data_IF_369747463555
#
_entry.id   IF_369747463555
#
_cell.length_a   1.000
_cell.length_b   1.000
_cell.length_c   1.000
_cell.angle_alpha   90.00
_cell.angle_beta   90.00
_cell.angle_gamma   90.00
#
_symmetry.space_group_name_H-M   'P 1'
#
loop_
_entity.id
_entity.type
_entity.pdbx_description
1 polymer ?
#
# COMPACT_ATOMS: atom_id res chain seq x y z
N UNK A 1 -1.22 9.11 -4.59
CA UNK A 1 -1.54 10.18 -3.92
C UNK A 1 -0.71 10.12 -2.03
N UNK A 2 -0.32 11.41 -1.83
CA UNK A 2 -0.10 11.43 -0.69
C UNK A 2 -0.84 12.78 -0.42
N UNK A 3 -1.75 12.34 0.62
CA UNK A 3 -2.87 12.76 1.45
C UNK A 3 -2.81 13.61 2.56
N UNK A 4 -2.63 14.76 3.14
CA UNK A 4 -2.34 14.87 4.52
C UNK A 4 -3.41 16.15 4.78
N UNK A 5 -3.96 15.80 5.70
CA UNK A 5 -5.33 16.65 6.51
C UNK A 5 -4.73 17.32 7.97
N UNK A 6 -4.41 18.82 8.20
CA UNK A 6 -3.76 19.40 9.08
C UNK A 6 -4.78 19.77 10.36
N UNK A 7 -5.65 19.35 10.06
CA UNK A 7 -7.28 19.69 11.17
C UNK A 7 -8.12 17.93 11.18
N UNK A 8 -7.53 17.79 12.51
CA UNK A 8 -8.41 16.02 12.41
C UNK A 8 -10.20 16.37 12.51
N UNK A 9 -10.74 15.68 13.18
CA UNK A 9 -12.31 15.57 13.52
C UNK A 9 -13.32 15.09 12.37
N UNK A 10 -14.76 14.96 12.75
CA UNK A 10 -15.32 14.66 12.11
C UNK A 10 -15.63 14.74 10.14
N UNK A 11 -15.31 13.51 9.00
CA UNK A 11 -15.05 14.20 7.89
C UNK A 11 -16.53 14.08 7.45
N UNK A 12 -17.01 15.17 6.59
CA UNK A 12 -18.42 15.31 6.13
C UNK A 12 -18.34 14.80 4.62
N UNK A 13 -18.19 13.07 4.54
CA UNK A 13 -18.14 12.13 3.57
C UNK A 13 -19.74 11.63 3.42
N UNK A 14 -19.42 10.85 2.46
CA UNK A 14 -20.87 9.97 1.96
C UNK A 14 -20.49 9.00 1.65
N UNK A 15 -21.48 7.61 1.59
CA UNK A 15 -21.24 6.32 0.97
C UNK A 15 -20.82 6.63 -0.40
N UNK A 16 -19.61 5.96 -0.99
CA UNK A 16 -19.01 5.94 -2.09
C UNK A 16 -18.69 4.92 -2.48
N UNK A 17 -17.84 4.83 -3.61
CA UNK A 17 -16.83 3.86 -4.16
C UNK A 17 -16.00 4.13 -5.52
N UNK A 18 -15.50 3.39 -5.68
CA UNK A 18 -14.35 4.07 -6.86
C UNK A 18 -13.93 2.88 -7.75
N UNK A 19 -14.36 2.86 -9.39
CA UNK A 19 -13.83 2.26 -9.81
C UNK A 19 -12.56 1.95 -10.59
N UNK A 20 -11.71 1.05 -9.68
CA UNK A 20 -10.20 0.78 -10.04
C UNK A 20 -10.55 -0.69 -10.11
N UNK A 21 -9.13 -0.99 -10.80
CA UNK A 21 -8.80 -2.85 -10.61
C UNK A 21 -7.78 -3.00 -9.41
N UNK A 22 -7.40 -1.64 -8.42
CA UNK A 22 -6.51 -2.04 -7.57
C UNK A 22 -6.32 -0.71 -6.54
N UNK A 23 -6.79 -0.63 -5.05
CA UNK A 23 -6.86 0.67 -4.34
C UNK A 23 -6.29 -0.45 -3.12
N UNK A 24 -5.31 0.64 -2.66
CA UNK A 24 -4.84 0.63 -1.67
C UNK A 24 -4.53 2.19 -0.41
N UNK A 25 -4.93 1.74 0.92
CA UNK A 25 -4.96 3.07 2.04
C UNK A 25 -3.99 2.44 2.48
N UNK A 26 -2.50 2.99 2.98
CA UNK A 26 -1.75 3.17 3.71
C UNK A 26 -1.51 4.25 4.67
N UNK A 27 -2.04 4.02 6.11
CA UNK A 27 -1.43 5.29 7.05
C UNK A 27 -0.82 5.14 7.66
N UNK A 28 0.29 6.68 7.02
CA UNK A 28 1.66 7.15 7.10
C UNK A 28 1.74 7.30 8.48
N UNK A 29 0.68 8.21 9.06
CA UNK A 29 0.53 9.26 10.40
C UNK A 29 -0.54 9.61 10.75
N UNK A 30 -0.97 9.53 11.71
CA UNK A 30 -2.04 9.52 12.93
C UNK A 30 -2.84 8.20 12.60
N UNK A 31 -4.40 8.66 12.48
CA UNK A 31 -4.98 7.15 12.63
C UNK A 31 -6.72 7.87 12.55
N UNK A 32 -7.37 6.88 10.70
CA UNK A 32 -8.46 7.18 10.50
C UNK A 32 -9.68 6.04 10.75
N UNK A 33 -10.81 6.72 11.46
CA UNK A 33 -11.75 5.50 11.27
C UNK A 33 -12.54 5.62 9.61
N UNK A 34 -13.33 4.13 9.26
CA UNK A 34 -14.05 4.32 8.23
C UNK A 34 -14.87 2.68 8.27
N UNK A 35 -15.94 3.13 7.77
CA UNK A 35 -17.18 1.89 7.59
C UNK A 35 -16.67 1.68 6.16
N UNK A 36 -17.47 0.44 5.73
CA UNK A 36 -16.69 -0.71 4.78
C UNK A 36 -17.83 -1.28 4.87
N UNK A 37 -18.45 -1.72 3.44
CA UNK A 37 -19.80 -2.15 3.43
C UNK A 37 -19.87 -4.36 3.41
N UNK A 38 -20.26 -4.80 4.49
CA UNK A 38 -20.00 -6.03 4.80
C UNK A 38 -18.79 -6.23 5.76
N UNK A 39 -18.13 -5.12 5.79
CA UNK A 39 -17.19 -5.79 7.04
C UNK A 39 -17.11 -4.96 8.96
N UNK A 40 -18.33 -4.86 9.16
CA UNK A 40 -19.32 -4.96 10.53
C UNK A 40 -19.11 -3.18 10.39
N UNK A 41 -18.71 -2.70 12.06
CA UNK A 41 -18.79 -1.89 12.42
C UNK A 41 -17.18 -1.18 12.03
N UNK A 42 -17.63 0.26 12.43
CA UNK A 42 -16.05 0.91 12.12
C UNK A 42 -14.37 0.53 12.45
N UNK A 43 -13.84 1.02 11.69
CA UNK A 43 -12.54 0.03 11.46
C UNK A 43 -11.56 1.36 11.76
N UNK A 44 -10.93 1.54 12.58
CA UNK A 44 -9.96 2.17 12.55
C UNK A 44 -8.57 1.63 12.04
N UNK A 45 -7.83 2.38 11.46
CA UNK A 45 -6.62 2.71 10.63
C UNK A 45 -5.77 3.51 11.37
N UNK A 46 -4.32 2.83 12.01
CA UNK A 46 -3.87 3.56 12.98
C UNK A 46 -2.19 3.57 12.10
N UNK A 47 -1.44 4.91 12.06
CA UNK A 47 -0.50 4.80 11.18
C UNK A 47 0.65 3.16 11.53
N UNK A 48 0.99 3.18 10.08
CA UNK A 48 1.71 1.42 10.01
C UNK A 48 0.50 0.33 9.47
N UNK A 49 -0.97 1.16 9.44
CA UNK A 49 -1.64 -0.27 9.27
C UNK A 49 -1.95 0.23 7.49
N UNK A 50 -2.62 -0.68 6.68
CA UNK A 50 -2.97 -0.46 5.20
C UNK A 50 -4.16 -1.08 5.39
N UNK A 51 -5.54 -0.42 4.00
CA UNK A 51 -6.46 -1.80 3.72
C UNK A 51 -6.11 -1.95 2.58
N UNK A 52 -6.78 -2.89 1.61
CA UNK A 52 -7.10 -3.00 0.53
C UNK A 52 -8.69 -2.56 0.47
N UNK A 53 -8.85 -1.79 -0.78
CA UNK A 53 -10.18 -1.80 -1.05
C UNK A 53 -10.17 -2.43 -2.32
N UNK A 54 -11.42 -3.12 -2.45
CA UNK A 54 -12.01 -3.94 -3.68
C UNK A 54 -12.37 -2.85 -4.47
N UNK A 55 -12.33 -3.67 -6.19
CA UNK A 55 -13.15 -2.21 -6.71
C UNK A 55 -14.46 -2.58 -6.26
N UNK A 56 -15.00 -1.19 -6.11
CA UNK A 56 -16.26 -1.27 -6.22
C UNK A 56 -17.04 -0.92 -4.36
N UNK A 57 -16.44 -1.37 -3.99
CA UNK A 57 -16.65 -1.09 -2.23
C UNK A 57 -17.16 -0.28 -1.96
N UNK A 58 -18.30 -0.24 -1.32
CA UNK A 58 -18.71 0.86 -0.59
C UNK A 58 -17.97 1.08 0.87
N UNK A 59 -17.65 2.54 1.17
CA UNK A 59 -17.56 2.84 2.07
C UNK A 59 -17.40 4.49 2.72
N UNK A 60 -17.22 5.07 3.81
CA UNK A 60 -17.11 6.10 3.97
C UNK A 60 -16.26 6.34 5.49
N UNK A 61 -15.56 7.47 5.30
CA UNK A 61 -14.83 7.86 5.89
C UNK A 61 -15.59 8.67 7.48
N UNK A 62 -15.51 8.61 8.46
CA UNK A 62 -16.11 9.29 9.70
C UNK A 62 -15.22 10.42 10.63
N UNK A 63 -14.37 9.85 10.66
CA UNK A 63 -13.43 10.93 11.62
C UNK A 63 -11.77 10.81 11.28
N UNK A 64 -10.99 11.60 11.47
CA UNK A 64 -9.55 11.40 11.37
C UNK A 64 -8.75 12.03 12.76
N UNK A 65 -7.86 12.01 12.97
CA UNK A 65 -6.66 12.42 13.73
C UNK A 65 -6.31 13.99 13.36
N UNK A 66 -6.03 14.49 13.59
CA UNK A 66 -5.14 16.26 13.64
C UNK A 66 -3.67 15.19 13.16
N UNK A 67 -3.26 15.92 11.87
CA UNK A 67 -2.08 15.83 10.99
C UNK A 67 -2.38 14.30 10.43
N UNK A 68 -3.37 13.83 10.38
CA UNK A 68 -3.42 12.30 9.73
C UNK A 68 -2.86 12.75 8.06
N UNK A 69 -1.83 11.62 7.90
CA UNK A 69 -0.91 11.27 6.25
C UNK A 69 -1.41 10.04 6.17
N UNK A 70 -2.07 9.75 4.78
CA UNK A 70 -2.33 8.81 4.04
C UNK A 70 -1.90 8.82 2.40
N UNK A 71 -0.81 7.29 2.28
CA UNK A 71 -0.16 6.94 0.85
C UNK A 71 -1.60 6.32 0.58
N UNK A 72 -2.23 6.68 -0.40
CA UNK A 72 -3.38 6.04 -1.39
C UNK A 72 -2.40 5.62 -2.71
N UNK A 73 -2.84 4.63 -3.26
CA UNK A 73 -2.39 3.91 -4.27
C UNK A 73 -4.02 3.40 -5.36
N UNK A 74 -4.34 3.97 -5.94
CA UNK A 74 -5.19 3.27 -6.98
C UNK A 74 -4.66 3.05 -8.47
N UNK A 75 -5.44 2.28 -9.46
CA UNK A 75 -4.90 1.66 -10.42
C UNK A 75 -6.24 1.29 -11.41
N UNK A 76 -6.61 2.29 -12.03
CA UNK A 76 -6.00 3.24 -12.92
C UNK A 76 -5.69 4.58 -11.68
N UNK A 77 -4.64 5.40 -11.68
CA UNK A 77 -4.83 6.50 -11.47
C UNK A 77 -5.85 7.61 -11.72
N UNK A 78 -6.36 7.62 -12.81
CA UNK A 78 -7.71 8.30 -12.99
C UNK A 78 -8.97 7.39 -12.91
N UNK A 79 -9.60 7.61 -12.40
CA UNK A 79 -10.70 6.80 -11.78
C UNK A 79 -12.22 7.13 -11.78
N UNK A 80 -13.30 6.77 -11.58
CA UNK A 80 -14.55 7.42 -11.10
C UNK A 80 -14.78 6.86 -9.65
N UNK A 81 -14.73 7.82 -9.20
CA UNK A 81 -15.51 7.96 -7.73
C UNK A 81 -17.36 8.03 -8.06
N UNK A 82 -17.86 7.34 -7.08
CA UNK A 82 -19.31 7.58 -7.36
C UNK A 82 -20.02 7.42 -6.12
N UNK A 83 -21.21 8.36 -5.84
CA UNK A 83 -21.92 8.22 -4.06
C UNK A 83 -22.66 7.37 -4.53
N UNK A 84 -23.06 6.66 -3.63
CA UNK A 84 -24.11 5.63 -3.55
C UNK A 84 -25.28 6.55 -2.73
N UNK A 85 -26.18 6.62 -3.01
CA UNK A 85 -26.97 7.71 -2.47
C UNK A 85 -28.31 6.79 -1.42
N UNK A 86 -28.16 5.41 -2.28
CA UNK A 86 -29.71 4.36 -1.59
C UNK A 86 -28.94 3.47 -0.82
N UNK A 87 -27.26 3.60 -0.51
CA UNK A 87 -26.75 2.77 0.56
C UNK A 87 -26.41 3.40 2.08
N UNK A 88 -26.74 2.51 3.17
CA UNK A 88 -26.31 3.12 4.75
C UNK A 88 -25.57 2.09 5.08
N UNK A 89 -24.40 2.69 5.64
CA UNK A 89 -23.51 2.07 6.58
C UNK A 89 -23.21 1.91 8.01
N UNK A 90 -23.31 1.29 8.69
CA UNK A 90 -22.71 -0.22 7.96
C UNK A 90 -23.62 -1.06 7.98
N UNK A 91 -23.68 -1.74 6.98
CA UNK A 91 -24.28 -2.68 6.70
C UNK A 91 -24.30 -3.99 7.56
N UNK A 92 -26.21 -4.73 7.73
CA UNK A 92 -26.43 -5.79 8.46
C UNK A 92 -25.54 -7.07 8.76
N UNK A 93 -24.89 -7.19 7.27
CA UNK A 93 -23.91 -8.73 7.28
C UNK A 93 -22.76 -8.43 7.73
N UNK A 94 -22.17 -9.28 7.84
CA UNK A 94 -20.45 -9.27 8.01
C UNK A 94 -20.31 -10.36 7.31
N UNK A 95 -19.53 -10.08 6.18
CA UNK A 95 -18.95 -11.66 5.75
C UNK A 95 -18.18 -10.67 4.56
N UNK A 96 -16.67 -11.22 5.59
CA UNK A 96 -15.51 -11.04 5.57
C UNK A 96 -14.66 -11.45 4.21
N UNK A 97 -15.18 -12.76 4.17
CA UNK A 97 -14.56 -13.44 3.08
C UNK A 97 -15.23 -13.28 1.45
N UNK A 98 -16.36 -12.13 1.89
CA UNK A 98 -16.96 -11.43 0.51
C UNK A 98 -15.83 -11.16 -0.53
N UNK A 99 -15.80 -11.61 -1.98
CA UNK A 99 -15.37 -11.04 -3.21
C UNK A 99 -15.79 -10.24 -3.86
N UNK A 100 -15.16 -9.35 -4.30
CA UNK A 100 -15.84 -7.83 -5.75
C UNK A 100 -14.66 -8.58 -6.63
N UNK A 101 -15.55 -8.50 -8.06
CA UNK A 101 -14.94 -8.93 -9.02
C UNK A 101 -14.34 -7.29 -9.71
N UNK A 102 -12.57 -7.82 -9.97
CA UNK A 102 -12.13 -6.36 -10.43
C UNK A 102 -13.00 -6.77 -12.32
N UNK A 103 -12.58 -5.64 -13.36
CA UNK A 103 -12.34 -5.54 -14.91
C UNK A 103 -12.00 -6.73 -15.71
N UNK A 104 -11.50 -8.12 -15.19
CA UNK A 104 -11.45 -9.11 -15.51
C UNK A 104 -11.89 -10.31 -15.14
N UNK A 105 -12.58 -9.93 -13.53
CA UNK A 105 -13.52 -11.16 -12.83
C UNK A 105 -12.97 -11.78 -12.18
N UNK A 106 -11.98 -10.93 -11.64
CA UNK A 106 -11.07 -11.79 -10.31
C UNK A 106 -11.24 -11.42 -9.36
N UNK A 107 -11.91 -12.19 -8.08
CA UNK A 107 -12.08 -11.37 -7.17
C UNK A 107 -11.72 -10.90 -6.05
N UNK A 108 -11.33 -9.97 -5.51
CA UNK A 108 -11.14 -9.14 -4.67
C UNK A 108 -11.33 -8.91 -3.36
N UNK A 109 -10.55 -9.53 -2.04
CA UNK A 109 -11.33 -9.26 -1.02
C UNK A 109 -10.61 -8.04 -0.26
N UNK A 110 -11.42 -7.61 0.60
CA UNK A 110 -10.88 -6.63 2.06
C UNK A 110 -10.15 -7.51 2.73
N UNK A 111 -9.17 -6.64 2.78
CA UNK A 111 -7.79 -6.52 3.76
C UNK A 111 -7.65 -5.57 4.69
N UNK A 112 -7.82 -5.80 6.23
CA UNK A 112 -7.04 -4.96 7.24
C UNK A 112 -5.67 -5.00 7.64
N UNK A 113 -4.56 -5.20 7.13
CA UNK A 113 -3.09 -5.15 8.03
C UNK A 113 -3.23 -4.65 8.55
N UNK A 114 -2.81 -4.85 10.24
CA UNK A 114 -2.47 -4.12 11.43
C UNK A 114 -0.84 -4.47 11.37
N UNK A 115 -0.53 -3.34 11.53
CA UNK A 115 1.05 -2.90 11.67
C UNK A 115 2.03 -3.73 12.46
N UNK A 116 1.08 -3.27 13.52
CA UNK A 116 1.64 -3.96 15.04
C UNK A 116 1.69 -5.53 15.57
N UNK A 117 0.90 -6.00 14.57
CA UNK A 117 0.88 -7.52 14.23
C UNK A 117 1.83 -8.05 13.49
N UNK A 118 2.76 -7.31 12.62
CA UNK A 118 3.42 -7.70 11.57
C UNK A 118 4.76 -8.90 12.23
N UNK A 119 4.92 -10.01 11.23
CA UNK A 119 5.88 -10.51 11.18
C UNK A 119 6.95 -10.24 10.15
N UNK A 120 8.55 -10.36 10.50
CA UNK A 120 9.46 -9.64 9.68
C UNK A 120 10.16 -10.60 9.56
N UNK A 121 10.24 -11.10 8.24
CA UNK A 121 11.35 -12.21 7.63
C UNK A 121 12.24 -11.44 6.55
N UNK A 122 13.40 -12.70 5.79
CA UNK A 122 14.26 -11.71 5.27
C UNK A 122 13.69 -11.36 3.81
N UNK A 123 13.85 -9.74 3.26
CA UNK A 123 13.12 -9.72 1.88
C UNK A 123 13.90 -10.36 1.18
N UNK A 124 13.66 -10.34 -0.42
CA UNK A 124 14.46 -10.73 -1.12
C UNK A 124 15.66 -9.98 -1.93
N UNK A 125 15.93 -9.11 -1.41
CA UNK A 125 17.11 -8.03 -1.12
C UNK A 125 17.66 -8.02 -0.44
N UNK A 126 19.04 -9.10 0.11
CA UNK A 126 19.75 -8.75 0.85
C UNK A 126 20.09 -7.66 1.25
N UNK A 127 20.32 -7.43 3.12
CA UNK A 127 20.29 -6.30 3.22
C UNK A 127 18.64 -5.99 4.02
N UNK A 128 18.09 -6.52 3.89
CA UNK A 128 16.61 -5.59 4.39
C UNK A 128 15.60 -6.94 5.19
N UNK A 129 14.61 -6.49 5.36
CA UNK A 129 13.29 -7.77 5.94
C UNK A 129 12.57 -6.95 5.26
N UNK A 130 10.96 -7.93 5.27
CA UNK A 130 10.06 -7.26 5.22
C UNK A 130 8.74 -7.61 5.99
N UNK A 131 8.04 -6.94 6.26
CA UNK A 131 6.52 -7.58 6.23
C UNK A 131 5.28 -7.59 5.14
N UNK A 132 4.49 -9.36 4.97
CA UNK A 132 3.92 -9.22 4.33
C UNK A 132 2.53 -8.27 4.77
N UNK A 133 1.58 -7.49 3.59
CA UNK A 133 0.28 -7.46 4.49
C UNK A 133 -0.48 -8.22 3.65
N UNK A 134 -0.27 -9.47 3.05
CA UNK A 134 -0.96 -10.26 2.42
C UNK A 134 -2.25 -9.93 1.38
N UNK A 135 -1.82 -8.56 0.94
CA UNK A 135 -2.82 -8.32 -0.20
C UNK A 135 -2.42 -9.02 -1.64
N UNK A 136 -1.15 -9.29 -1.34
CA UNK A 136 -1.02 -10.15 -2.80
C UNK A 136 -2.34 -11.26 -2.83
N UNK A 137 -2.39 -12.42 -2.04
CA UNK A 137 -3.69 -12.90 -1.78
C UNK A 137 -4.79 -12.75 -1.82
N UNK A 138 -5.39 -12.08 -1.16
CA UNK A 138 -6.42 -11.07 -1.08
C UNK A 138 -6.72 -10.77 -3.12
N UNK A 139 -6.05 -10.12 -3.78
CA UNK A 139 -5.67 -9.90 -4.83
C UNK A 139 -5.75 -10.30 -5.91
N UNK A 140 -5.66 -11.77 -5.24
CA UNK A 140 -4.70 -12.75 -6.54
C UNK A 140 -3.85 -12.72 -7.35
N UNK A 141 -2.65 -11.72 -6.67
CA UNK A 141 -1.98 -11.03 -7.47
C UNK A 141 -1.78 -10.26 -8.70
N UNK A 142 -2.58 -9.55 -8.08
CA UNK A 142 -3.09 -8.40 -9.03
C UNK A 142 -1.94 -7.17 -8.53
N UNK A 143 -1.83 -7.16 -7.04
CA UNK A 143 -0.73 -6.17 -6.86
C UNK A 143 -0.05 -7.28 -5.23
N UNK A 144 1.00 -6.79 -5.06
CA UNK A 144 1.80 -7.16 -4.21
C UNK A 144 2.34 -5.28 -2.93
N UNK A 145 2.13 -6.03 -2.03
CA UNK A 145 2.52 -4.39 -1.20
C UNK A 145 3.38 -5.32 -0.13
N UNK A 146 4.34 -4.79 0.17
CA UNK A 146 5.63 -4.94 1.44
C UNK A 146 5.85 -3.73 2.30
N UNK A 147 5.79 -4.02 3.65
CA UNK A 147 6.78 -2.95 3.95
C UNK A 147 8.32 -3.44 4.22
N UNK A 148 9.34 -2.79 3.95
CA UNK A 148 10.36 -2.71 3.92
C UNK A 148 11.68 -1.99 5.16
N UNK A 149 12.30 -2.55 5.63
CA UNK A 149 13.66 -2.12 6.66
C UNK A 149 14.86 -2.58 6.17
N UNK A 150 15.75 -1.86 6.66
CA UNK A 150 17.12 -2.29 7.06
C UNK A 150 17.08 -3.66 7.74
N UNK A 151 17.79 -4.16 7.38
CA UNK A 151 18.21 -6.24 8.05
C UNK A 151 19.79 -6.17 7.79
N UNK A 152 20.25 -7.66 8.19
CA UNK A 152 21.50 -7.47 8.27
C UNK A 152 22.30 -8.04 6.75
N UNK A 153 23.57 -7.72 6.48
CA UNK A 153 24.21 -7.81 5.36
C UNK A 153 24.16 -6.69 4.45
N UNK A 154 24.95 -7.15 3.20
CA UNK A 154 25.41 -6.09 2.52
C UNK A 154 24.12 -5.84 1.19
N UNK A 155 23.41 -4.78 1.06
CA UNK A 155 23.18 -4.74 -0.25
C UNK A 155 23.87 -5.07 -1.60
N UNK A 156 22.82 -5.87 -2.75
CA UNK A 156 23.31 -6.25 -3.93
C UNK A 156 22.49 -6.02 -5.16
N UNK A 157 23.31 -6.15 -6.18
CA UNK A 157 22.59 -5.44 -7.18
C UNK A 157 21.57 -6.56 -7.74
N UNK A 158 20.71 -6.37 -7.94
CA UNK A 158 19.72 -6.99 -8.47
C UNK A 158 18.62 -6.18 -9.80
N UNK A 159 18.05 -7.11 -9.92
CA UNK A 159 16.67 -6.45 -11.44
C UNK A 159 15.42 -7.49 -10.76
N UNK A 160 13.98 -7.01 -11.44
CA UNK A 160 12.93 -7.65 -11.52
C UNK A 160 11.99 -7.47 -12.72
N UNK A 161 11.45 -8.15 -12.35
CA UNK A 161 10.30 -8.13 -14.42
C UNK A 161 8.98 -8.13 -13.95
N UNK A 162 8.50 -7.18 -12.63
CA UNK A 162 7.20 -6.33 -12.64
C UNK A 162 7.17 -5.42 -13.65
N UNK A 163 5.77 -5.16 -14.01
CA UNK A 163 5.37 -4.32 -14.83
C UNK A 163 5.52 -2.91 -13.88
N UNK A 164 5.24 -2.64 -13.06
CA UNK A 164 5.42 -2.03 -12.50
C UNK A 164 5.93 -1.94 -10.60
N UNK A 165 6.91 -1.27 -10.24
CA UNK A 165 7.27 -1.31 -9.00
C UNK A 165 7.63 0.11 -8.50
N UNK A 166 6.82 0.51 -7.66
CA UNK A 166 6.73 1.74 -7.07
C UNK A 166 7.15 1.68 -5.61
N UNK A 167 7.83 2.53 -5.27
CA UNK A 167 8.64 2.50 -3.64
C UNK A 167 8.30 3.88 -3.46
N UNK A 168 7.58 4.11 -2.08
CA UNK A 168 7.79 5.57 -1.12
C UNK A 168 8.90 5.24 0.53
N UNK A 169 9.43 6.34 0.34
CA UNK A 169 10.27 6.48 1.43
C UNK A 169 9.55 6.84 2.36
N UNK A 170 9.09 6.17 3.59
CA UNK A 170 8.44 6.69 4.80
C UNK A 170 9.17 6.76 5.66
N UNK A 171 10.74 5.98 5.88
CA UNK A 171 11.28 7.15 7.23
C UNK A 171 12.96 6.57 6.45
N UNK A 172 13.70 7.61 7.05
CA UNK A 172 15.04 7.22 7.14
C UNK A 172 15.72 7.55 5.74
N UNK A 173 16.69 7.35 5.37
CA UNK A 173 17.40 7.64 3.88
C UNK A 173 18.42 6.39 3.64
N UNK A 174 18.52 6.82 1.99
CA UNK A 174 19.55 5.57 1.28
C UNK A 174 19.83 6.11 -0.28
N UNK A 175 20.78 5.25 -0.89
CA UNK A 175 21.39 5.66 -1.82
C UNK A 175 20.59 4.78 -3.18
N UNK A 176 20.06 4.81 -3.80
CA UNK A 176 19.47 4.41 -5.21
C UNK A 176 20.60 4.18 -6.18
N UNK A 177 21.25 3.35 -6.41
CA UNK A 177 22.14 3.01 -7.69
C UNK A 177 21.27 2.57 -9.16
N UNK A 178 21.20 3.07 -10.23
CA UNK A 178 21.04 2.53 -11.52
C UNK A 178 21.93 1.91 -12.35
N UNK A 179 22.46 0.70 -12.78
CA UNK A 179 23.73 0.70 -13.84
C UNK A 179 23.42 1.53 -14.31
N UNK A 180 24.75 1.96 -14.83
CA UNK A 180 24.82 3.54 -15.74
C UNK A 180 24.29 4.40 -15.71
N UNK A 181 23.71 5.07 -14.45
CA UNK A 181 23.05 6.21 -14.07
C UNK A 181 23.99 6.89 -12.97
N UNK A 182 23.62 7.63 -12.74
CA UNK A 182 24.15 8.77 -11.53
C UNK A 182 23.27 8.46 -10.33
N UNK A 183 23.86 8.17 -9.30
CA UNK A 183 23.31 7.81 -7.92
C UNK A 183 22.16 8.92 -7.37
N UNK A 184 21.46 8.29 -6.45
CA UNK A 184 20.29 9.20 -5.91
C UNK A 184 20.27 9.41 -4.73
N UNK A 185 20.65 10.14 -3.80
CA UNK A 185 20.40 9.88 -2.53
C UNK A 185 18.59 10.04 -1.88
N UNK A 186 18.01 9.57 -1.76
CA UNK A 186 16.75 9.24 -1.28
C UNK A 186 16.22 9.10 0.17
N UNK A 187 15.27 10.21 1.05
CA UNK A 187 15.08 10.71 1.75
C UNK A 187 13.73 10.25 2.09
N UNK A 188 13.04 10.56 3.61
CA UNK A 188 11.76 10.18 4.16
C UNK A 188 11.11 11.20 3.17
N UNK A 189 9.72 11.16 2.31
CA UNK A 189 8.69 11.28 1.21
C UNK A 189 9.39 11.10 0.07
N UNK A 190 10.41 10.97 -0.08
CA UNK A 190 10.85 10.48 -1.66
C UNK A 190 10.02 9.08 -2.32
N UNK A 191 9.63 9.09 -3.37
CA UNK A 191 9.03 8.13 -3.95
C UNK A 191 9.58 8.12 -5.46
N UNK A 192 9.91 6.43 -6.19
CA UNK A 192 10.78 5.91 -7.40
C UNK A 192 9.74 4.77 -7.95
N UNK A 193 10.14 4.66 -9.26
CA UNK A 193 9.57 3.59 -9.84
C UNK A 193 10.63 2.67 -10.59
N UNK A 194 11.30 1.71 -10.31
CA UNK A 194 12.21 1.25 -10.94
C UNK A 194 11.37 0.41 -11.87
N UNK A 195 12.00 0.50 -13.65
CA UNK A 195 11.76 -0.16 -15.16
C UNK A 195 11.99 -1.80 -14.47
N UNK A 196 11.16 -2.74 -15.12
CA UNK A 196 11.40 -3.88 -15.36
C UNK A 196 12.90 -4.08 -16.38
N UNK A 197 13.65 -5.18 -15.34
CA UNK A 197 15.10 -5.41 -16.05
C UNK A 197 16.12 -4.18 -15.70
N UNK A 198 15.80 -3.34 -15.25
CA UNK A 198 16.58 -2.31 -14.35
C UNK A 198 17.24 -2.96 -13.47
N UNK A 199 18.91 -2.93 -13.41
CA UNK A 199 19.98 -3.58 -12.59
C UNK A 199 20.07 -1.86 -11.35
N UNK A 200 19.36 -2.19 -10.36
CA UNK A 200 19.34 -1.46 -9.17
C UNK A 200 20.22 -1.69 -8.07
N UNK A 201 20.80 -1.38 -6.83
CA UNK A 201 21.33 -1.08 -5.49
C UNK A 201 20.77 -0.08 -4.48
N UNK A 202 20.35 -1.21 -3.37
CA UNK A 202 19.58 0.34 -2.58
C UNK A 202 21.06 0.40 -1.48
N UNK A 203 22.01 1.27 -1.46
CA UNK A 203 23.08 1.77 -0.86
C UNK A 203 23.10 2.26 0.27
N UNK A 204 23.44 1.93 0.77
CA UNK A 204 24.13 3.29 2.10
C UNK A 204 22.58 3.44 2.94
N UNK A 205 21.99 2.56 3.26
CA UNK A 205 20.84 2.71 3.87
C UNK A 205 20.91 3.07 5.60
N UNK A 206 20.32 3.66 5.67
CA UNK A 206 20.41 4.80 7.20
C UNK A 206 19.83 3.32 8.31
N UNK A 207 20.18 3.12 9.80
CA UNK A 207 19.27 2.03 10.20
C UNK A 207 17.73 2.31 10.55
N UNK A 208 17.10 3.67 10.28
CA UNK A 208 15.87 3.76 10.70
C UNK A 208 15.07 3.67 9.13
N UNK A 209 15.41 3.07 8.26
CA UNK A 209 15.13 3.22 6.58
C UNK A 209 13.94 2.20 6.88
N UNK A 210 12.92 2.70 6.31
CA UNK A 210 11.37 2.14 6.21
C UNK A 210 11.17 2.46 4.63
N UNK A 211 10.57 1.45 3.92
CA UNK A 211 10.16 1.53 2.42
C UNK A 211 8.63 1.04 2.89
N UNK A 212 7.94 1.99 1.88
CA UNK A 212 6.37 0.80 1.43
C UNK A 212 6.20 0.57 0.14
N UNK A 213 6.65 -0.96 -0.16
CA UNK A 213 7.10 -1.10 -1.81
C UNK A 213 5.68 -1.54 -2.14
N UNK A 214 5.09 -1.05 -3.50
CA UNK A 214 3.75 -1.91 -4.22
C UNK A 214 4.11 -2.13 -5.47
N UNK A 215 4.08 -3.54 -5.82
CA UNK A 215 4.36 -4.12 -7.10
C UNK A 215 2.87 -4.55 -7.82
N UNK A 216 3.00 -4.68 -9.34
CA UNK A 216 1.89 -4.97 -10.06
C UNK A 216 2.81 -5.65 -10.95
N UNK A 217 2.56 -6.60 -11.65
CA UNK A 217 1.38 -7.92 -10.65
C UNK A 217 2.20 -8.29 -9.53
N UNK A 218 1.53 -8.89 -8.36
CA UNK A 218 1.65 -9.33 -7.09
C UNK A 218 3.32 -10.33 -7.00
N UNK A 219 3.13 -11.31 -7.98
CA UNK A 219 3.93 -11.99 -8.25
C UNK A 219 4.55 -11.51 -9.26
N UNK A 220 6.12 -11.68 -9.29
CA UNK A 220 7.67 -11.20 -9.93
C UNK A 220 8.58 -11.97 -9.76
N UNK A 221 9.76 -12.83 -10.69
CA UNK A 221 10.90 -12.77 -10.84
C UNK A 221 11.54 -11.83 -9.95
N UNK A 222 12.72 -11.75 -9.08
CA UNK A 222 13.80 -10.66 -9.30
C UNK A 222 14.96 -11.68 -9.40
N UNK A 223 16.18 -11.74 -9.86
CA UNK A 223 17.24 -11.48 -9.64
C UNK A 223 18.32 -11.04 -8.87
N UNK A 224 18.82 -11.72 -8.22
CA UNK A 224 20.46 -11.26 -7.80
C UNK A 224 21.36 -10.96 -8.61
N UNK A 225 22.36 -10.13 -8.75
CA UNK A 225 23.52 -10.62 -10.09
C UNK A 225 25.14 -9.80 -9.32
#
# INVERSE_FOLDING_TARGET
>A
SHIRIPDGGPVPDMVHYHRVGFQLIYCYRGWVDVLYEDQGGPIRLHAGDCFIQPPEIRHRVLEASDGIEVIEIGVPAEHVTEIDHDMTLPTSDLRPDREWPDSQGRGQRFVHNVGSDAQWHPFRLQGFIARDTTINDATKSVAGVQVVRRGTGDPQWAKHDADIHFTFVMEGTFTLEGEGKDPFRLTAGDAFVIPPNMRTRYSEPSDDLELLEVTLAGTFSTTVA
#
